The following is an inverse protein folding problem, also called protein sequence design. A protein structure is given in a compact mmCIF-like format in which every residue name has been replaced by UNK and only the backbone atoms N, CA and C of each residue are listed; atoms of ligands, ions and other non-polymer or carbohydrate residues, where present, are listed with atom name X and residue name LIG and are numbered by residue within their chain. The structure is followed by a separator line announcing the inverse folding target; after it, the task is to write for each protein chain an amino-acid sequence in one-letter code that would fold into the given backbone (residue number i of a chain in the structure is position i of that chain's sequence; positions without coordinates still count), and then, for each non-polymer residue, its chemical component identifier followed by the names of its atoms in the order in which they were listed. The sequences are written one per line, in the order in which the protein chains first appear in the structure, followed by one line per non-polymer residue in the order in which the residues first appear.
data_IF_659599070314
#
_entry.id   IF_659599070314
#
_cell.length_a   1.000
_cell.length_b   1.000
_cell.length_c   1.000
_cell.angle_alpha   90.00
_cell.angle_beta   90.00
_cell.angle_gamma   90.00
#
_symmetry.space_group_name_H-M   'P 1'
#
loop_
_entity.id
_entity.type
_entity.pdbx_description
1 polymer ?
#
# COMPACT_ATOMS: atom_id res chain seq x y z
N UNK A 1 67.11 -37.68 5.74
CA UNK A 1 66.62 -37.60 7.06
C UNK A 1 65.88 -35.94 7.19
N UNK A 2 64.69 -36.32 8.05
CA UNK A 2 64.02 -35.15 8.12
C UNK A 2 63.40 -33.91 7.54
N UNK A 3 62.41 -34.03 6.96
CA UNK A 3 61.56 -32.93 6.36
C UNK A 3 61.04 -31.79 7.85
N UNK A 4 61.07 -30.47 7.28
CA UNK A 4 60.44 -29.43 7.98
C UNK A 4 58.79 -29.21 7.33
N UNK A 5 57.92 -29.53 8.47
CA UNK A 5 56.70 -29.22 7.71
C UNK A 5 56.27 -28.02 7.73
N UNK A 6 55.85 -27.22 6.52
CA UNK A 6 55.17 -26.45 6.54
C UNK A 6 53.33 -26.17 6.17
N UNK A 7 53.11 -26.60 7.52
CA UNK A 7 51.57 -26.40 7.81
C UNK A 7 51.35 -24.84 7.27
N UNK A 8 50.42 -25.31 6.59
CA UNK A 8 48.75 -24.27 6.65
C UNK A 8 49.30 -22.87 5.89
N UNK A 9 49.01 -22.44 4.89
CA UNK A 9 48.35 -20.99 4.14
C UNK A 9 47.39 -21.23 3.56
N UNK A 10 46.22 -20.64 4.67
CA UNK A 10 45.24 -20.65 4.82
C UNK A 10 45.24 -20.26 2.74
N UNK A 11 44.10 -20.30 2.34
CA UNK A 11 43.48 -19.91 0.74
C UNK A 11 42.39 -18.74 1.42
N UNK A 12 42.56 -17.98 1.97
CA UNK A 12 41.66 -16.87 2.23
C UNK A 12 41.34 -16.22 0.55
N UNK A 13 40.53 -16.68 -0.13
CA UNK A 13 39.96 -16.21 -1.31
C UNK A 13 38.97 -15.32 -0.81
N UNK A 14 39.72 -13.69 -0.78
CA UNK A 14 38.72 -12.76 -0.39
C UNK A 14 37.54 -12.42 -1.86
N UNK A 15 36.26 -12.97 -1.64
CA UNK A 15 35.50 -12.72 -2.88
C UNK A 15 35.39 -11.41 -1.92
N UNK A 16 35.69 -10.23 -3.05
CA UNK A 16 35.33 -8.99 -3.00
C UNK A 16 34.08 -9.16 -4.23
N UNK A 17 33.22 -9.22 -3.56
CA UNK A 17 31.87 -9.11 -4.07
C UNK A 17 31.72 -7.68 -4.13
N UNK A 18 31.70 -6.48 -5.61
CA UNK A 18 30.93 -5.43 -5.70
C UNK A 18 29.99 -5.48 -4.95
N UNK A 19 29.35 -5.00 -3.87
CA UNK A 19 27.92 -4.37 -2.89
C UNK A 19 27.37 -3.70 -4.24
N UNK A 20 27.17 -3.84 -5.40
CA UNK A 20 26.32 -3.09 -6.37
C UNK A 20 25.02 -2.60 -6.01
N UNK A 21 24.75 -2.34 -4.55
CA UNK A 21 23.39 -1.60 -3.93
C UNK A 21 23.07 -0.74 -5.55
N UNK A 22 22.65 -1.42 -6.35
CA UNK A 22 21.83 -0.68 -6.91
C UNK A 22 20.63 0.02 -6.40
N UNK A 23 21.00 1.10 -5.47
CA UNK A 23 19.91 1.93 -5.24
C UNK A 23 19.24 2.86 -6.17
N UNK A 24 18.61 1.87 -7.06
CA UNK A 24 17.45 2.58 -8.02
C UNK A 24 17.23 3.73 -7.51
N UNK A 25 17.62 5.00 -8.45
CA UNK A 25 17.24 6.39 -7.41
C UNK A 25 15.53 6.03 -8.30
N UNK A 26 14.89 7.31 -6.98
CA UNK A 26 13.77 7.81 -7.18
C UNK A 26 13.11 8.46 -8.41
N UNK A 27 12.48 7.90 -9.53
CA UNK A 27 12.24 8.11 -10.66
C UNK A 27 11.73 10.21 -10.27
N UNK A 28 12.26 11.00 -10.61
CA UNK A 28 11.95 12.69 -10.44
C UNK A 28 11.12 13.03 -11.38
N UNK A 29 10.13 13.91 -10.83
CA UNK A 29 8.77 14.47 -11.77
C UNK A 29 9.23 15.79 -11.86
N UNK A 30 8.73 16.12 -12.67
CA UNK A 30 8.71 17.53 -13.65
C UNK A 30 7.55 18.37 -12.98
N UNK A 31 8.46 19.18 -12.07
CA UNK A 31 7.37 20.57 -11.17
C UNK A 31 5.96 20.54 -12.49
N UNK A 32 5.96 20.96 -13.65
CA UNK A 32 4.56 20.65 -14.96
C UNK A 32 4.34 19.00 -14.47
N UNK A 33 4.38 18.16 -14.03
CA UNK A 33 3.59 17.29 -14.31
C UNK A 33 2.90 17.32 -12.84
N UNK A 34 3.70 17.55 -11.46
CA UNK A 34 3.82 17.52 -9.91
C UNK A 34 2.31 18.67 -9.73
N UNK A 35 2.38 20.02 -10.61
CA UNK A 35 1.06 21.12 -10.51
C UNK A 35 0.01 20.28 -11.65
N UNK A 36 -0.09 19.66 -12.93
CA UNK A 36 -1.26 18.92 -13.49
C UNK A 36 -1.47 18.30 -12.08
N UNK A 37 -1.28 17.12 -11.86
CA UNK A 37 -1.90 16.17 -10.01
C UNK A 37 -2.50 17.18 -9.14
N UNK A 38 -1.95 18.68 -8.76
CA UNK A 38 -2.28 19.43 -7.44
C UNK A 38 -3.33 19.94 -8.52
N UNK A 39 -3.94 20.08 -9.77
CA UNK A 39 -4.85 21.02 -9.97
C UNK A 39 -5.95 20.04 -10.14
N UNK A 40 -5.40 18.68 -10.86
CA UNK A 40 -6.66 17.57 -10.77
C UNK A 40 -7.00 17.25 -9.59
N UNK A 41 -6.59 17.53 -9.01
CA UNK A 41 -7.23 16.64 -7.29
C UNK A 41 -7.61 18.04 -6.48
N UNK A 42 -7.78 18.78 -6.88
CA UNK A 42 -8.75 19.63 -6.22
C UNK A 42 -10.37 19.51 -6.92
N UNK A 43 -10.72 19.08 -8.15
CA UNK A 43 -11.44 18.47 -8.95
C UNK A 43 -12.28 17.11 -7.63
N UNK A 44 -11.44 16.66 -7.03
CA UNK A 44 -11.59 15.51 -6.34
C UNK A 44 -12.26 15.69 -4.84
N UNK A 45 -13.23 14.61 -4.58
CA UNK A 45 -13.74 15.49 -2.97
C UNK A 45 -13.97 13.75 -2.44
N UNK A 46 -13.03 13.96 -1.46
CA UNK A 46 -12.64 15.11 -0.93
C UNK A 46 -11.06 14.72 -1.96
N UNK A 47 -10.37 15.87 -2.12
CA UNK A 47 -9.28 16.42 -2.52
C UNK A 47 -7.92 15.57 -1.69
N UNK A 48 -7.81 14.72 -2.78
CA UNK A 48 -6.32 13.32 -3.10
C UNK A 48 -5.19 14.43 -2.76
N UNK A 49 -4.46 13.27 -1.93
CA UNK A 49 -3.38 13.84 -1.15
C UNK A 49 -2.04 13.20 -2.37
N UNK A 50 -2.27 11.38 -2.71
CA UNK A 50 -1.83 10.28 -2.99
C UNK A 50 -2.12 10.02 -4.53
N UNK A 51 -1.05 9.72 -4.95
CA UNK A 51 -1.28 9.05 -6.38
C UNK A 51 -0.03 7.91 -6.63
N UNK A 52 -0.96 6.99 -7.31
CA UNK A 52 0.39 5.82 -7.91
C UNK A 52 0.66 6.46 -9.38
N UNK A 53 1.75 6.58 -9.15
CA UNK A 53 2.46 6.30 -11.09
C UNK A 53 3.90 5.69 -11.48
N UNK A 54 4.06 5.41 -12.36
CA UNK A 54 4.94 4.70 -12.72
C UNK A 54 6.37 5.73 -12.78
N UNK A 55 7.07 4.81 -12.92
CA UNK A 55 8.78 5.76 -13.18
C UNK A 55 8.78 6.85 -13.96
N UNK A 56 7.84 7.13 -15.26
CA UNK A 56 7.76 8.20 -16.52
C UNK A 56 7.14 9.61 -15.65
N UNK A 57 6.24 9.34 -14.58
CA UNK A 57 5.21 9.78 -13.86
C UNK A 57 3.73 10.20 -14.73
N UNK A 58 3.52 9.00 -15.00
CA UNK A 58 1.83 8.46 -15.76
C UNK A 58 1.56 7.91 -14.11
N UNK A 59 0.11 7.95 -14.68
CA UNK A 59 -0.55 7.65 -13.07
C UNK A 59 -0.59 6.25 -13.68
N UNK A 60 -0.63 4.75 -12.56
CA UNK A 60 -0.67 3.73 -12.37
C UNK A 60 -1.49 3.57 -11.64
N UNK A 61 -2.76 3.41 -12.65
CA UNK A 61 -4.03 2.91 -12.22
C UNK A 61 -4.31 1.54 -12.76
N UNK A 62 -3.49 0.20 -12.86
CA UNK A 62 -3.35 -0.54 -13.28
C UNK A 62 -1.43 -1.35 -12.89
N UNK A 63 -1.73 -1.96 -11.97
CA UNK A 63 -0.91 -2.55 -11.47
C UNK A 63 -0.22 -3.98 -12.81
N UNK A 64 1.05 -4.14 -12.69
CA UNK A 64 1.71 -5.00 -13.66
C UNK A 64 3.01 -5.47 -12.74
N UNK A 65 2.92 -6.68 -12.83
CA UNK A 65 4.58 -7.48 -12.36
C UNK A 65 5.70 -7.17 -12.84
N UNK A 66 5.56 -6.25 -13.98
CA UNK A 66 6.43 -5.71 -15.51
C UNK A 66 6.76 -4.43 -15.13
N UNK A 67 6.17 -3.58 -14.57
CA UNK A 67 6.43 -1.67 -14.20
C UNK A 67 5.94 -1.81 -13.01
N UNK A 68 7.26 -1.52 -12.10
CA UNK A 68 7.06 -0.98 -10.68
C UNK A 68 6.23 0.51 -10.71
N UNK A 69 5.49 -0.04 -9.13
CA UNK A 69 4.88 1.16 -8.87
C UNK A 69 4.86 2.26 -7.96
N UNK A 70 4.60 3.47 -7.80
CA UNK A 70 5.76 4.47 -6.99
C UNK A 70 4.36 5.14 -6.18
N UNK A 71 4.41 6.20 -5.14
CA UNK A 71 3.92 6.76 -4.62
C UNK A 71 4.26 8.21 -4.36
N UNK A 72 3.35 8.69 -5.57
CA UNK A 72 3.23 10.23 -5.00
C UNK A 72 2.84 10.95 -4.28
N UNK A 73 3.25 11.51 -3.15
CA UNK A 73 2.89 13.02 -2.42
C UNK A 73 2.57 14.04 -3.08
N UNK A 74 1.31 14.52 -3.19
CA UNK A 74 1.62 15.65 -4.47
C UNK A 74 1.41 17.01 -3.31
N UNK A 75 1.15 17.01 -2.42
CA UNK A 75 1.31 18.15 -1.32
C UNK A 75 3.08 18.52 -1.10
N UNK A 76 3.63 17.03 -1.26
CA UNK A 76 5.33 17.33 -0.82
C UNK A 76 6.29 18.33 -1.80
N UNK A 77 7.37 18.63 -1.69
CA UNK A 77 8.12 19.44 -2.57
C UNK A 77 8.64 18.60 -3.33
N UNK A 78 8.77 18.99 -4.92
CA UNK A 78 9.50 18.26 -6.10
C UNK A 78 10.73 16.88 -5.64
N UNK A 79 11.68 17.72 -4.83
CA UNK A 79 12.74 16.61 -4.18
C UNK A 79 12.42 15.37 -3.64
N UNK A 80 11.53 15.87 -2.90
CA UNK A 80 11.02 14.18 -1.67
C UNK A 80 9.59 14.06 -1.90
N UNK A 81 8.67 14.04 -2.66
CA UNK A 81 7.55 13.46 -3.48
C UNK A 81 6.99 12.21 -3.81
N UNK A 82 8.30 11.96 -4.32
CA UNK A 82 8.08 10.30 -4.51
C UNK A 82 8.86 9.05 -3.48
N UNK A 83 7.87 8.11 -3.30
CA UNK A 83 7.98 7.15 -2.02
C UNK A 83 8.16 5.79 -3.23
N UNK A 84 9.37 5.29 -2.60
CA UNK A 84 9.15 3.48 -3.39
C UNK A 84 8.23 2.72 -2.87
N UNK A 85 7.11 1.99 -3.25
CA UNK A 85 5.80 1.41 -3.24
C UNK A 85 6.74 -0.52 -3.47
N UNK A 86 7.55 -0.68 -3.04
CA UNK A 86 8.07 -2.32 -2.87
C UNK A 86 6.78 -3.11 -2.52
N UNK A 87 6.47 -2.49 -1.25
CA UNK A 87 5.26 -3.81 -0.74
C UNK A 87 3.90 -3.69 -1.55
N UNK A 88 3.61 -2.65 -2.57
CA UNK A 88 2.56 -2.86 -3.14
C UNK A 88 2.94 -3.47 -4.25
N UNK A 89 4.06 -3.18 -4.83
CA UNK A 89 5.26 -4.17 -5.66
C UNK A 89 5.02 -5.92 -5.87
N UNK A 90 5.11 -6.02 -4.50
CA UNK A 90 5.40 -7.54 -4.00
C UNK A 90 3.27 -8.00 -3.88
N UNK A 91 2.32 -7.10 -3.85
CA UNK A 91 1.10 -7.31 -4.20
C UNK A 91 0.76 -7.71 -5.62
N UNK A 92 1.43 -6.83 -6.13
CA UNK A 92 0.38 -6.91 -7.65
C UNK A 92 0.96 -8.26 -8.08
N UNK A 93 0.16 -9.53 -8.32
CA UNK A 93 1.06 -10.35 -9.55
C UNK A 93 -0.46 -10.55 -10.22
N UNK A 94 0.27 -10.36 -11.36
CA UNK A 94 -0.54 -10.55 -12.49
C UNK A 94 -1.64 -9.11 -12.46
N UNK A 95 -2.41 -8.71 -13.82
CA UNK A 95 -2.93 -7.30 -14.24
C UNK A 95 -4.19 -7.34 -12.86
N UNK A 96 -3.82 -6.24 -12.03
CA UNK A 96 -4.79 -5.41 -10.89
C UNK A 96 -4.88 -4.53 -11.31
N UNK A 97 -6.44 -4.21 -11.45
CA UNK A 97 -6.61 -2.11 -11.27
C UNK A 97 -6.02 -1.99 -9.80
N UNK A 98 -5.31 -0.63 -9.31
CA UNK A 98 -5.18 -0.12 -8.63
C UNK A 98 -5.63 0.97 -7.95
N UNK A 99 -6.48 1.46 -7.01
CA UNK A 99 -7.33 2.35 -6.28
C UNK A 99 -6.76 2.76 -4.83
N UNK A 100 -6.43 4.01 -4.86
CA UNK A 100 -5.98 4.71 -3.45
C UNK A 100 -7.31 5.23 -2.97
N UNK A 101 -8.21 4.88 -1.88
CA UNK A 101 -9.46 5.23 -1.54
C UNK A 101 -9.25 6.54 -0.79
N UNK A 102 -9.33 7.73 -1.39
CA UNK A 102 -8.97 9.22 -1.07
C UNK A 102 -9.19 9.66 0.06
N UNK A 103 -11.16 9.38 0.45
CA UNK A 103 -11.65 9.58 1.09
C UNK A 103 -11.78 8.30 2.41
N UNK A 104 -10.84 7.91 2.55
CA UNK A 104 -9.97 6.97 3.58
C UNK A 104 -8.86 7.35 4.20
N UNK A 105 -8.22 8.50 3.77
CA UNK A 105 -7.34 9.33 4.44
C UNK A 105 -7.36 9.53 5.76
N UNK A 106 -6.60 9.00 6.94
CA UNK A 106 -6.63 9.17 8.13
C UNK A 106 -4.96 9.99 8.24
N UNK A 107 -4.80 10.76 8.96
CA UNK A 107 -3.92 11.69 9.46
C UNK A 107 -3.42 11.40 11.01
N UNK A 108 -1.85 10.79 11.71
CA UNK A 108 -2.14 10.99 12.95
C UNK A 108 -0.27 11.06 13.33
N UNK A 109 -0.51 12.23 13.40
CA UNK A 109 1.15 12.67 13.50
C UNK A 109 1.75 13.20 12.00
N UNK A 110 2.96 12.47 11.87
CA UNK A 110 3.45 12.55 10.81
C UNK A 110 3.32 11.29 9.69
N UNK A 111 2.26 10.72 10.55
CA UNK A 111 1.89 9.36 9.27
C UNK A 111 0.58 9.14 8.68
N UNK A 112 0.63 9.16 7.63
CA UNK A 112 -0.98 8.78 6.73
C UNK A 112 -1.19 7.83 6.37
N UNK A 113 -2.49 7.13 7.01
CA UNK A 113 -2.93 5.92 6.68
C UNK A 113 -4.18 6.39 5.52
N UNK A 114 -4.11 5.08 4.60
CA UNK A 114 -4.89 5.30 3.43
C UNK A 114 -5.28 3.57 2.95
N UNK A 115 -6.73 3.75 2.45
CA UNK A 115 -7.02 2.12 1.86
C UNK A 115 -6.29 1.74 0.19
N UNK A 116 -5.48 0.67 0.06
CA UNK A 116 -5.44 0.35 -1.38
C UNK A 116 -6.14 -0.41 -1.80
N UNK A 117 -7.17 -0.33 -2.50
CA UNK A 117 -7.93 -0.98 -3.20
C UNK A 117 -7.38 -2.56 -3.95
N UNK A 118 -7.49 -3.42 -4.66
CA UNK A 118 -7.03 -4.10 -5.81
C UNK A 118 -8.01 -4.77 -6.93
N UNK A 119 -8.35 -4.46 -7.48
CA UNK A 119 -9.37 -5.38 -8.30
C UNK A 119 -9.04 -5.89 -9.78
N UNK A 120 -9.61 -7.07 -10.09
CA UNK A 120 -9.45 -8.01 -10.93
C UNK A 120 -10.61 -8.68 -11.64
N UNK A 121 -11.66 -8.31 -12.68
CA UNK A 121 -12.60 -9.16 -13.46
C UNK A 121 -12.48 -10.46 -13.40
N UNK A 122 -13.48 -10.91 -13.18
CA UNK A 122 -13.92 -12.72 -12.75
C UNK A 122 -12.67 -12.97 -14.10
N UNK A 123 -13.37 -12.71 -15.27
CA UNK A 123 -12.98 -13.49 -16.73
C UNK A 123 -11.17 -13.47 -16.80
N UNK A 124 -10.73 -12.70 -16.06
CA UNK A 124 -9.35 -12.75 -15.77
C UNK A 124 -8.55 -13.52 -14.81
N UNK A 125 -9.68 -14.24 -14.05
CA UNK A 125 -8.93 -15.63 -13.58
C UNK A 125 -9.98 -16.26 -12.93
N UNK A 126 -10.68 -17.51 -13.99
CA UNK A 126 -11.58 -18.35 -13.66
C UNK A 126 -11.74 -19.46 -12.99
N UNK A 127 -10.49 -19.20 -11.78
CA UNK A 127 -10.63 -19.98 -10.99
C UNK A 127 -11.12 -19.19 -9.38
N UNK A 128 -11.25 -17.51 -9.97
CA UNK A 128 -11.76 -17.04 -8.73
C UNK A 128 -13.17 -17.29 -8.29
N UNK A 129 -13.35 -17.54 -7.34
CA UNK A 129 -14.64 -18.20 -6.32
C UNK A 129 -14.92 -16.74 -5.86
N UNK A 130 -16.54 -15.75 -7.30
CA UNK A 130 -16.82 -14.90 -6.39
C UNK A 130 -17.94 -14.65 -4.89
N UNK A 131 -16.91 -13.72 -3.92
CA UNK A 131 -18.23 -13.40 -3.34
C UNK A 131 -19.68 -13.01 -3.68
N UNK A 132 -19.90 -12.50 -4.56
CA UNK A 132 -20.91 -12.34 -4.76
C UNK A 132 -21.52 -11.80 -6.71
N UNK A 133 -22.60 -12.77 -7.29
CA UNK A 133 -22.86 -13.17 -8.76
C UNK A 133 -22.02 -11.62 -9.31
N UNK A 134 -21.28 -12.03 -10.59
CA UNK A 134 -20.60 -10.33 -11.00
C UNK A 134 -19.33 -9.94 -10.94
N UNK A 135 -19.21 -9.95 -9.05
CA UNK A 135 -18.05 -9.94 -8.59
C UNK A 135 -16.73 -10.47 -9.28
N UNK A 136 -15.65 -9.13 -9.55
CA UNK A 136 -14.34 -9.70 -9.44
C UNK A 136 -13.78 -10.00 -8.56
N UNK A 137 -12.47 -10.18 -8.60
CA UNK A 137 -11.58 -10.62 -7.71
C UNK A 137 -11.69 -9.25 -7.01
N UNK A 138 -11.71 -8.79 -5.17
CA UNK A 138 -11.09 -7.92 -4.82
C UNK A 138 -10.47 -8.10 -3.61
N UNK A 139 -9.75 -6.78 -3.53
CA UNK A 139 -8.72 -7.37 -2.25
C UNK A 139 -8.51 -5.61 -1.37
N UNK A 140 -8.64 -5.35 -0.52
CA UNK A 140 -8.31 -4.48 0.39
C UNK A 140 -7.17 -4.20 1.36
N UNK A 141 -6.04 -3.31 1.33
CA UNK A 141 -4.75 -3.07 2.22
C UNK A 141 -4.84 -1.85 2.93
N UNK A 142 -4.30 -2.06 4.31
CA UNK A 142 -4.18 -0.64 4.83
C UNK A 142 -2.67 -0.09 4.90
N UNK A 143 -2.24 1.12 3.70
CA UNK A 143 -1.20 1.60 3.91
C UNK A 143 -1.20 2.67 4.78
N UNK A 144 0.72 2.48 5.88
CA UNK A 144 0.99 3.94 6.25
C UNK A 144 2.37 4.30 5.79
N UNK A 145 2.11 5.88 5.45
CA UNK A 145 2.65 6.58 4.86
C UNK A 145 3.71 7.44 5.43
N UNK A 146 4.72 7.67 5.95
CA UNK A 146 5.34 8.35 6.79
C UNK A 146 6.40 8.63 5.45
N UNK A 147 7.12 9.87 6.02
CA UNK A 147 8.13 10.52 5.38
C UNK A 147 9.26 9.28 4.58
N UNK A 148 8.94 9.65 3.76
CA UNK A 148 10.50 8.31 2.80
C UNK A 148 9.81 7.19 2.52
N UNK A 149 8.73 6.37 3.56
CA UNK A 149 8.44 5.27 3.56
C UNK A 149 6.88 4.90 3.31
N UNK A 150 6.55 4.15 2.75
CA UNK A 150 5.16 2.91 2.98
C UNK A 150 5.32 2.00 3.21
N UNK A 151 4.74 1.50 4.07
CA UNK A 151 4.03 0.23 4.64
C UNK A 151 2.82 -0.79 4.06
N UNK A 152 2.71 -2.05 3.70
CA UNK A 152 1.34 -2.64 4.21
C UNK A 152 1.31 -2.86 5.56
N UNK A 153 0.66 -1.97 6.34
CA UNK A 153 0.17 -2.51 7.78
C UNK A 153 -0.86 -3.31 7.91
N UNK A 154 -1.72 -3.52 6.93
CA UNK A 154 -2.80 -4.74 7.16
C UNK A 154 -2.88 -5.66 5.70
N UNK A 155 -3.17 -6.83 5.70
CA UNK A 155 -3.10 -7.24 4.17
C UNK A 155 -4.46 -7.85 4.13
N UNK A 156 -5.56 -7.69 4.92
CA UNK A 156 -6.65 -8.64 5.27
C UNK A 156 -7.72 -7.48 5.53
N UNK A 157 -7.76 -6.78 4.93
CA UNK A 157 -8.43 -5.26 5.62
C UNK A 157 -9.34 -5.24 4.96
N UNK A 158 -10.22 -5.75 4.05
CA UNK A 158 -11.68 -6.03 3.02
C UNK A 158 -11.23 -6.50 2.06
N UNK A 159 -12.06 -6.30 1.39
CA UNK A 159 -12.14 -6.85 -0.61
C UNK A 159 -13.83 -6.45 -1.10
N UNK A 160 -13.65 -7.62 -1.32
CA UNK A 160 -15.02 -7.53 -2.19
C UNK A 160 -16.62 -7.22 -1.23
N UNK A 161 -17.31 -5.84 -1.92
CA UNK A 161 -18.35 -5.88 -1.01
C UNK A 161 -18.52 -4.81 0.65
N UNK A 162 -17.21 -4.42 0.50
CA UNK A 162 -16.71 -4.17 1.62
C UNK A 162 -16.20 -2.28 1.50
N UNK A 163 -17.39 -1.88 2.71
CA UNK A 163 -17.28 -0.03 2.16
C UNK A 163 -16.17 -0.08 3.68
N UNK A 164 -15.74 1.39 3.50
CA UNK A 164 -14.54 2.03 5.08
C UNK A 164 -15.02 3.12 5.77
N UNK A 165 -15.15 3.24 6.64
CA UNK A 165 -15.57 4.77 7.67
C UNK A 165 -14.76 4.85 8.17
N UNK A 166 -14.07 6.22 8.30
CA UNK A 166 -12.67 7.12 9.08
C UNK A 166 -13.75 7.12 10.24
N UNK A 167 -13.11 6.80 11.14
CA UNK A 167 -13.39 7.30 12.96
C UNK A 167 -12.49 8.26 12.90
N UNK A 168 -13.22 9.65 13.26
CA UNK A 168 -12.39 10.53 14.18
C UNK A 168 -13.21 11.47 15.17
N UNK A 169 -13.36 10.48 16.60
CA UNK A 169 -14.47 10.95 17.54
C UNK A 169 -13.54 11.08 18.87
N UNK A 170 -12.89 12.44 19.26
CA UNK A 170 -11.89 12.56 19.98
C UNK A 170 -10.62 11.90 20.11
N UNK A 171 -10.39 10.99 21.20
CA UNK A 171 -8.74 10.86 20.86
C UNK A 171 -9.33 9.13 20.05
N UNK A 172 -10.07 8.80 19.64
CA UNK A 172 -10.44 7.91 18.78
C UNK A 172 -10.07 7.86 17.58
N UNK A 173 -9.04 7.42 16.60
CA UNK A 173 -8.52 7.47 15.69
C UNK A 173 -8.48 5.86 14.96
N UNK A 174 -9.56 5.66 13.89
CA UNK A 174 -9.35 3.98 13.18
C UNK A 174 -10.22 4.20 12.09
N UNK A 175 -10.71 3.13 11.53
CA UNK A 175 -11.53 2.88 10.60
C UNK A 175 -12.77 1.51 11.18
N UNK A 176 -13.82 2.03 10.00
CA UNK A 176 -14.94 1.20 10.81
C UNK A 176 -15.10 0.30 9.12
N UNK A 177 -14.81 -0.66 9.10
CA UNK A 177 -14.49 -1.98 7.77
C UNK A 177 -16.29 -3.00 7.89
N UNK A 178 -16.91 -2.41 7.15
CA UNK A 178 -18.01 -2.92 6.70
C UNK A 178 -18.44 -3.73 5.91
N UNK A 179 -18.25 -5.24 5.52
CA UNK A 179 -18.55 -6.29 4.86
C UNK A 179 -20.04 -6.42 4.70
N UNK A 180 -20.73 -6.04 3.22
CA UNK A 180 -21.97 -6.12 3.16
C UNK A 180 -22.09 -8.25 2.66
N UNK A 181 -23.50 -8.34 2.74
CA UNK A 181 -23.93 -9.58 2.65
C UNK A 181 -24.88 -9.95 3.32
N UNK A 182 -25.66 -10.51 3.40
CA UNK A 182 -26.93 -11.83 3.91
C UNK A 182 -27.11 -11.53 5.26
N UNK A 183 -25.61 -11.13 6.10
CA UNK A 183 -25.57 -10.73 7.21
C UNK A 183 -24.54 -9.85 7.48
N UNK A 184 -24.84 -8.41 7.78
CA UNK A 184 -23.64 -7.13 7.84
C UNK A 184 -22.78 -7.84 8.87
N UNK A 185 -21.47 -7.66 8.33
CA UNK A 185 -20.71 -7.74 9.19
C UNK A 185 -19.80 -6.72 9.70
N UNK A 186 -19.32 -6.36 11.05
CA UNK A 186 -18.48 -4.75 11.12
C UNK A 186 -17.44 -4.66 12.07
N UNK A 187 -16.42 -4.69 11.48
CA UNK A 187 -15.22 -4.67 12.30
C UNK A 187 -14.12 -3.15 12.52
N UNK A 188 -13.95 -2.93 13.83
CA UNK A 188 -13.15 -1.72 13.71
C UNK A 188 -11.28 -1.93 14.40
N UNK A 189 -11.08 -1.04 13.34
CA UNK A 189 -9.61 -1.02 13.57
C UNK A 189 -9.17 0.46 14.10
N UNK A 190 -8.43 -0.15 15.35
CA UNK A 190 -7.78 1.32 15.83
C UNK A 190 -6.42 1.85 15.62
N UNK A 191 -6.33 3.01 15.73
CA UNK A 191 -4.68 3.46 15.68
C UNK A 191 -4.39 3.60 17.21
N UNK A 192 -3.57 2.82 17.62
CA UNK A 192 -2.99 3.03 19.28
C UNK A 192 -1.48 3.22 18.88
N UNK A 193 -1.20 4.49 19.53
CA UNK A 193 0.18 4.67 18.88
C UNK A 193 0.84 4.28 17.61
N UNK A 194 1.80 3.94 16.93
CA UNK A 194 2.07 3.55 16.03
C UNK A 194 1.63 2.11 15.04
N UNK A 195 0.87 1.78 16.19
CA UNK A 195 -0.19 0.30 15.67
C UNK A 195 -1.57 0.11 15.52
N UNK A 196 -1.84 -0.07 14.21
CA UNK A 196 -3.51 -0.72 13.81
C UNK A 196 -3.79 -1.82 14.51
N UNK A 197 -4.91 -1.92 15.89
CA UNK A 197 -5.10 -3.12 16.34
C UNK A 197 -6.69 -3.04 15.83
N UNK A 198 -7.02 -4.40 15.50
CA UNK A 198 -8.32 -5.03 15.48
C UNK A 198 -9.05 -5.09 16.61
N UNK A 199 -10.04 -4.34 16.70
CA UNK A 199 -11.10 -4.36 18.35
C UNK A 199 -11.93 -5.53 17.90
N UNK A 200 -12.56 -6.29 19.01
CA UNK A 200 -13.61 -7.27 18.82
C UNK A 200 -14.65 -6.63 17.64
N UNK A 201 -15.72 -7.46 17.53
CA UNK A 201 -16.71 -6.79 16.91
C UNK A 201 -17.72 -6.51 17.39
N UNK A 202 -18.39 -4.97 17.24
CA UNK A 202 -19.14 -4.95 17.82
C UNK A 202 -20.48 -5.24 17.61
N UNK A 203 -20.91 -6.20 18.79
CA UNK A 203 -22.17 -6.73 18.45
C UNK A 203 -23.49 -5.53 19.30
N UNK A 204 -24.03 -5.02 18.85
CA UNK A 204 -24.84 -4.06 19.41
C UNK A 204 -25.66 -5.12 19.85
N UNK A 205 -25.89 -5.19 21.34
CA UNK A 205 -26.63 -5.71 22.18
C UNK A 205 -27.83 -5.23 22.20
N UNK A 206 -29.26 -6.55 21.64
CA UNK A 206 -30.63 -6.12 21.28
C UNK A 206 -31.13 -6.43 23.09
N UNK A 207 -31.28 -5.23 23.30
CA UNK A 207 -31.65 -4.77 24.54
C UNK A 207 -33.01 -5.66 24.10
N UNK A 208 -33.34 -7.05 24.96
CA UNK A 208 -34.51 -7.70 24.93
C UNK A 208 -35.87 -6.65 25.59
#
# INVERSE_FOLDING_TARGET
MRAISLRNKCFILLLLLPLFSFASELPRLSEKRLSQYREQSKDGNPPWKYVLIHADGSAANAGSSAQPVYLLDIRADPGSNVISSAEIDKLVKGEFSLDLQSDTLLSQGQTDYIVLTMSRPAQYNPRYVPCMIGAGEERAYLLAISPGKLKVVNRFFGGCATSYEVIRDGTDLGYRVIAEGQTPHTVRYMLRGNSVIREPDYRKKISK
#
